data_IF_743608629346
#
_entry.id   IF_743608629346
#
_cell.length_a   1.000
_cell.length_b   1.000
_cell.length_c   1.000
_cell.angle_alpha   90.00
_cell.angle_beta   90.00
_cell.angle_gamma   90.00
#
_symmetry.space_group_name_H-M   'P 1'
#
loop_
_entity.id
_entity.type
_entity.pdbx_description
1 polymer ?
#
# COMPACT_ATOMS: atom_id res chain seq x y z
N UNK A 1 5.44 -10.45 4.81
CA UNK A 1 3.62 -11.20 4.75
C UNK A 1 3.63 -10.38 3.03
N UNK A 2 2.35 -10.73 2.66
CA UNK A 2 2.21 -10.03 0.99
C UNK A 2 1.38 -9.39 1.26
N UNK A 3 0.95 -8.47 1.04
CA UNK A 3 0.32 -7.29 0.84
C UNK A 3 -0.25 -7.06 -0.74
N UNK A 4 -1.72 -6.96 -0.38
CA UNK A 4 -2.57 -6.64 -1.64
C UNK A 4 -2.91 -5.13 -1.48
N UNK A 5 -2.33 -4.39 -2.89
CA UNK A 5 -2.98 -3.00 -2.66
C UNK A 5 -3.85 -2.88 -3.70
N UNK A 6 -5.26 -2.20 -3.21
CA UNK A 6 -6.22 -2.45 -4.29
C UNK A 6 -6.43 -0.88 -4.95
N UNK A 7 -6.45 -0.61 -6.26
CA UNK A 7 -6.24 0.79 -6.59
C UNK A 7 -7.65 1.22 -7.52
N UNK A 8 -8.18 2.75 -7.09
CA UNK A 8 -9.79 3.25 -7.78
C UNK A 8 -9.81 2.34 -9.15
N UNK A 9 -8.85 1.86 -9.93
CA UNK A 9 -9.13 1.47 -10.92
C UNK A 9 -9.64 0.20 -11.41
N UNK A 10 -9.57 -0.50 -9.80
CA UNK A 10 -10.15 -2.10 -9.60
C UNK A 10 -8.94 -2.97 -9.92
N UNK A 11 -7.58 -2.52 -10.18
CA UNK A 11 -6.80 -3.19 -10.16
C UNK A 11 -5.64 -3.84 -8.57
N UNK A 12 -5.18 -4.56 -8.64
CA UNK A 12 -4.42 -5.37 -7.16
C UNK A 12 -3.41 -5.43 -7.84
N UNK A 13 -1.94 -4.91 -6.81
CA UNK A 13 -0.96 -4.87 -6.46
C UNK A 13 -0.10 -5.54 -5.64
N UNK A 14 0.37 -6.86 -5.56
CA UNK A 14 0.54 -7.86 -4.37
C UNK A 14 2.59 -7.09 -4.51
N UNK A 15 2.60 -7.09 -3.29
CA UNK A 15 4.06 -6.76 -2.95
C UNK A 15 4.09 -7.27 -1.54
N UNK A 16 5.81 -7.37 -0.72
CA UNK A 16 6.15 -8.40 -0.34
C UNK A 16 6.39 -7.09 0.74
N UNK A 17 6.12 -7.19 1.82
CA UNK A 17 6.10 -6.26 3.02
C UNK A 17 6.45 -6.75 4.59
N UNK A 18 6.22 -5.78 5.41
CA UNK A 18 6.27 -6.33 7.08
C UNK A 18 5.18 -5.93 7.20
N UNK A 19 5.40 -5.82 8.66
CA UNK A 19 4.52 -5.13 9.74
C UNK A 19 4.30 -3.81 9.64
N UNK A 20 5.88 -3.21 9.42
CA UNK A 20 6.04 -1.71 9.63
C UNK A 20 5.60 -1.03 8.56
N UNK A 21 5.92 -1.43 7.36
CA UNK A 21 5.38 -0.79 6.30
C UNK A 21 3.86 -0.98 6.25
N UNK A 22 3.63 -1.79 6.85
CA UNK A 22 2.10 -2.06 6.66
C UNK A 22 1.01 -1.21 7.73
N UNK A 23 1.25 -1.01 8.70
CA UNK A 23 1.27 -0.01 9.59
C UNK A 23 1.64 1.62 8.83
N UNK A 24 2.69 1.38 8.24
CA UNK A 24 2.94 2.87 7.32
C UNK A 24 1.77 3.42 6.43
N UNK A 25 1.49 2.12 5.58
CA UNK A 25 0.66 2.23 4.56
C UNK A 25 -0.65 2.57 5.03
N UNK A 26 -1.17 1.86 6.46
CA UNK A 26 -2.45 2.03 6.65
C UNK A 26 -2.38 3.48 7.24
N UNK A 27 -1.61 4.01 7.80
CA UNK A 27 -1.57 5.19 8.47
C UNK A 27 -1.41 6.55 7.05
N UNK A 28 -1.09 6.05 5.66
CA UNK A 28 -1.05 6.95 4.76
C UNK A 28 -2.19 6.94 4.21
N UNK A 29 -2.87 5.71 4.11
CA UNK A 29 -4.84 5.65 4.22
C UNK A 29 -5.54 6.00 4.63
N UNK A 30 -5.12 6.43 5.67
CA UNK A 30 -6.09 7.15 6.79
C UNK A 30 -6.10 8.74 7.66
N UNK A 31 -4.90 9.08 6.47
CA UNK A 31 -4.46 10.58 6.54
C UNK A 31 -4.55 11.56 5.15
N UNK A 32 -4.98 12.68 5.36
CA UNK A 32 -5.08 13.99 4.49
C UNK A 32 -3.94 13.74 3.74
N UNK A 33 -2.56 13.91 4.37
CA UNK A 33 -1.50 13.65 4.03
C UNK A 33 -0.52 12.45 3.39
N UNK A 34 -1.37 11.72 2.56
CA UNK A 34 -0.99 10.51 1.84
C UNK A 34 0.11 11.13 0.59
N UNK A 35 1.37 10.19 0.78
CA UNK A 35 2.41 10.47 -0.42
C UNK A 35 2.29 9.79 -1.66
N UNK A 36 2.42 10.84 -2.47
CA UNK A 36 2.56 10.10 -3.84
C UNK A 36 2.63 8.76 -3.88
N UNK A 37 4.21 8.81 -3.05
CA UNK A 37 5.26 7.45 -3.86
C UNK A 37 5.58 6.89 -2.62
N UNK A 38 5.62 5.41 -2.53
CA UNK A 38 6.44 4.79 -0.87
C UNK A 38 7.34 4.15 -1.56
N UNK A 39 8.65 3.76 -1.37
CA UNK A 39 9.48 2.39 -1.80
C UNK A 39 8.76 1.91 -0.74
N UNK A 40 8.83 0.21 -0.88
CA UNK A 40 8.43 -1.09 -0.42
C UNK A 40 9.97 -1.67 -0.99
N UNK A 41 10.33 -3.41 -0.08
CA UNK A 41 11.71 -3.63 -0.66
C UNK A 41 11.23 -4.42 -1.95
N UNK A 42 10.17 -4.60 -2.68
CA UNK A 42 10.05 -4.95 -3.79
C UNK A 42 9.63 -4.33 -5.39
N UNK A 43 9.27 -2.80 -4.57
CA UNK A 43 7.99 -1.98 -5.68
C UNK A 43 8.14 -0.84 -5.52
N UNK A 44 8.81 0.27 -6.32
CA UNK A 44 7.84 1.77 -5.44
C UNK A 44 6.70 1.92 -5.92
N UNK A 45 5.87 2.31 -4.87
CA UNK A 45 4.38 2.36 -4.80
C UNK A 45 3.80 3.44 -5.55
N UNK A 46 2.86 3.56 -6.11
CA UNK A 46 1.68 5.03 -6.42
C UNK A 46 0.73 4.54 -5.42
N UNK A 47 0.75 5.51 -4.47
CA UNK A 47 -0.03 5.36 -3.40
C UNK A 47 -1.76 6.69 -3.87
N UNK A 48 -1.46 7.26 -4.61
CA UNK A 48 -2.10 8.46 -4.84
C UNK A 48 -3.62 7.52 -5.50
N UNK A 49 -3.46 6.49 -6.08
CA UNK A 49 -4.53 5.66 -6.79
C UNK A 49 -4.83 4.46 -5.76
N UNK A 50 -4.35 4.46 -4.04
CA UNK A 50 -4.37 3.25 -3.61
C UNK A 50 -5.51 3.64 -2.50
N UNK A 51 -6.55 2.92 -2.57
CA UNK A 51 -7.92 3.11 -2.09
C UNK A 51 -8.36 1.77 -0.61
N UNK A 52 -7.49 1.05 -0.69
CA UNK A 52 -7.75 -0.60 0.17
C UNK A 52 -6.13 -1.02 0.25
N UNK A 53 -5.86 -2.09 1.52
CA UNK A 53 -4.72 -2.48 1.69
C UNK A 53 -5.54 -4.29 2.49
N UNK A 54 -5.27 -5.10 1.79
CA UNK A 54 -5.28 -6.30 2.60
C UNK A 54 -4.00 -7.25 2.33
N UNK A 55 -3.75 -7.18 3.74
CA UNK A 55 -2.47 -8.36 4.17
C UNK A 55 -3.13 -9.86 3.86
N UNK A 56 -2.63 -10.68 3.61
CA UNK A 56 -2.82 -11.91 3.16
C UNK A 56 -2.06 -12.79 4.35
N UNK A 57 -2.71 -14.20 4.76
CA UNK A 57 -2.31 -14.54 6.40
C UNK A 57 -1.06 -15.41 5.85
#
# INVERSE_FOLDING_TARGET
MKLKLHTRGGNTIAIQGDRTLYNELVKYLLSDQQPNWVASPSAIINLSDIIAITKEK
#
